data_IF_938745655040
#
_entry.id   IF_938745655040
#
_cell.length_a   1.000
_cell.length_b   1.000
_cell.length_c   1.000
_cell.angle_alpha   90.00
_cell.angle_beta   90.00
_cell.angle_gamma   90.00
#
_symmetry.space_group_name_H-M   'P 1'
#
loop_
_entity.id
_entity.type
_entity.pdbx_description
1 polymer ?
#
# COMPACT_ATOMS: atom_id res chain seq x y z
N UNK A 1 58.26 24.90 -3.63
CA UNK A 1 58.37 23.57 -3.95
C UNK A 1 57.56 22.55 -3.55
N UNK A 2 58.02 22.33 -1.92
CA UNK A 2 57.08 21.45 -0.38
C UNK A 2 55.58 22.19 -0.13
N UNK A 3 55.66 23.30 -0.41
CA UNK A 3 53.92 23.87 -0.07
C UNK A 3 53.05 23.79 -1.35
N UNK A 4 53.18 23.63 -2.42
CA UNK A 4 52.92 23.20 -4.00
C UNK A 4 52.61 21.51 -3.52
N UNK A 5 53.04 20.86 -3.64
CA UNK A 5 53.00 19.64 -3.11
C UNK A 5 51.94 19.34 -2.45
N UNK A 6 52.04 19.66 -0.87
CA UNK A 6 50.98 19.73 -0.23
C UNK A 6 49.80 20.24 -0.56
N UNK A 7 49.59 21.43 -1.27
CA UNK A 7 47.89 21.52 -1.82
C UNK A 7 47.59 20.68 -3.29
N UNK A 8 48.73 20.28 -3.97
CA UNK A 8 48.46 19.27 -5.38
C UNK A 8 47.89 17.87 -4.73
N UNK A 9 48.49 17.51 -3.55
CA UNK A 9 47.66 16.26 -2.57
C UNK A 9 46.55 16.37 -1.66
N UNK A 10 46.23 17.85 -1.07
CA UNK A 10 45.28 18.17 -0.92
C UNK A 10 43.44 18.30 -1.82
N UNK A 11 44.03 18.37 -3.27
CA UNK A 11 43.02 18.65 -4.34
C UNK A 11 42.48 16.86 -4.71
N UNK A 12 43.26 16.21 -4.87
CA UNK A 12 43.84 15.06 -5.44
C UNK A 12 42.81 13.68 -4.32
N UNK A 13 42.72 14.29 -2.59
CA UNK A 13 41.72 13.58 -1.92
C UNK A 13 40.51 14.21 -1.67
N UNK A 14 39.99 14.98 -2.16
CA UNK A 14 39.09 15.54 -2.33
C UNK A 14 37.86 15.45 -3.43
N UNK A 15 38.98 14.83 -4.48
CA UNK A 15 37.83 13.87 -5.88
C UNK A 15 37.40 12.59 -5.35
N UNK A 16 37.71 12.04 -3.97
CA UNK A 16 37.40 10.29 -3.84
C UNK A 16 36.15 10.45 -3.40
N UNK A 17 35.15 11.58 -2.84
CA UNK A 17 33.99 11.48 -2.07
C UNK A 17 32.96 11.64 -2.76
N UNK A 18 32.57 11.02 -3.43
CA UNK A 18 31.01 11.12 -4.26
C UNK A 18 30.40 10.44 -5.20
N UNK A 19 30.48 8.66 -4.92
CA UNK A 19 30.18 7.71 -5.41
C UNK A 19 29.86 6.84 -4.61
N UNK A 20 30.02 6.76 -3.14
CA UNK A 20 29.22 5.91 -1.97
C UNK A 20 27.67 5.65 -1.91
N UNK A 21 26.92 7.22 -2.46
CA UNK A 21 25.83 6.70 -2.12
C UNK A 21 24.68 6.71 -3.18
N UNK A 22 24.85 5.57 -4.43
CA UNK A 22 24.05 5.98 -5.23
C UNK A 22 23.15 5.01 -6.04
N UNK A 23 22.59 4.23 -4.41
CA UNK A 23 21.33 2.71 -4.74
C UNK A 23 20.83 3.06 -3.83
N UNK A 24 19.24 3.92 -4.04
CA UNK A 24 18.63 4.80 -3.12
C UNK A 24 17.53 3.27 -2.96
N UNK A 25 17.01 3.03 -3.81
CA UNK A 25 16.49 1.30 -4.08
C UNK A 25 17.07 -0.35 -2.93
N UNK A 26 18.20 0.65 -2.04
CA UNK A 26 18.83 -0.70 -1.31
C UNK A 26 17.70 -1.51 -0.10
N UNK A 27 17.43 -2.40 -0.14
CA UNK A 27 16.06 -3.11 0.46
C UNK A 27 17.45 -4.38 1.10
N UNK A 28 16.70 -5.03 2.02
CA UNK A 28 17.67 -6.04 3.19
C UNK A 28 18.16 -7.06 2.22
N UNK A 29 19.34 -7.49 2.24
CA UNK A 29 20.27 -8.22 1.52
C UNK A 29 20.60 -9.18 2.24
N UNK A 30 19.93 -9.39 3.62
CA UNK A 30 19.89 -10.36 4.64
C UNK A 30 19.50 -11.64 3.90
N UNK A 31 19.95 -12.57 3.50
CA UNK A 31 19.57 -14.08 2.50
C UNK A 31 18.88 -14.93 3.73
N UNK A 32 18.58 -14.53 5.47
CA UNK A 32 17.81 -15.22 5.69
C UNK A 32 16.48 -14.54 5.87
N UNK A 33 16.06 -13.29 5.25
CA UNK A 33 14.94 -12.32 5.24
C UNK A 33 14.16 -12.71 4.06
N UNK A 34 14.46 -13.73 2.95
CA UNK A 34 13.41 -13.87 1.91
C UNK A 34 12.42 -14.53 2.08
N UNK A 35 11.66 -15.09 1.43
CA UNK A 35 10.44 -16.42 1.20
C UNK A 35 11.17 -17.55 0.43
N UNK A 36 11.04 -18.16 1.32
CA UNK A 36 11.44 -19.51 0.98
C UNK A 36 10.50 -21.11 1.19
N UNK A 37 10.06 -21.48 -0.01
CA UNK A 37 9.13 -22.54 0.19
C UNK A 37 9.90 -23.66 -0.39
N UNK A 38 10.07 -25.18 0.15
CA UNK A 38 10.82 -26.59 0.09
C UNK A 38 9.54 -27.18 -0.73
N UNK A 39 8.22 -27.51 -0.04
CA UNK A 39 7.16 -28.11 0.24
C UNK A 39 5.50 -27.61 -0.69
N UNK A 40 5.56 -27.82 -1.73
CA UNK A 40 4.25 -27.13 -2.52
C UNK A 40 2.93 -27.15 -1.46
N UNK A 41 1.90 -26.25 -1.70
CA UNK A 41 0.87 -26.76 -0.74
C UNK A 41 -0.53 -26.17 -1.89
N UNK A 42 -1.61 -26.38 -1.63
CA UNK A 42 -2.62 -25.64 -2.17
C UNK A 42 -2.62 -24.27 -2.40
N UNK A 43 -3.10 -23.94 -3.66
CA UNK A 43 -3.01 -22.37 -4.12
C UNK A 43 -4.53 -21.66 -3.86
N UNK A 44 -4.23 -20.60 -3.44
CA UNK A 44 -5.34 -19.81 -3.07
C UNK A 44 -6.35 -19.53 -4.49
N UNK A 45 -5.36 -19.68 -5.65
CA UNK A 45 -6.11 -19.45 -6.98
C UNK A 45 -5.80 -21.28 -7.42
N UNK A 46 -7.52 -21.88 -7.47
CA UNK A 46 -7.60 -22.93 -7.58
C UNK A 46 -7.07 -23.54 -9.06
N UNK A 47 -6.92 -22.82 -9.78
CA UNK A 47 -6.75 -22.71 -11.26
C UNK A 47 -5.04 -23.28 -11.30
N UNK A 48 -4.52 -22.83 -10.49
CA UNK A 48 -2.63 -23.35 -9.95
C UNK A 48 -2.22 -24.56 -9.76
N UNK A 49 -3.52 -25.12 -9.13
CA UNK A 49 -3.19 -26.37 -8.47
C UNK A 49 -2.08 -26.13 -6.92
N UNK A 50 -1.66 -27.82 -6.38
CA UNK A 50 -0.73 -27.71 -5.54
C UNK A 50 0.87 -27.11 -6.41
N UNK A 51 0.78 -25.77 -5.62
CA UNK A 51 1.96 -25.28 -5.88
C UNK A 51 3.22 -24.64 -5.11
N UNK A 52 4.31 -23.80 -5.13
CA UNK A 52 4.85 -22.89 -4.44
C UNK A 52 4.29 -21.54 -5.02
N UNK A 53 4.08 -20.94 -3.93
CA UNK A 53 3.25 -19.37 -3.66
C UNK A 53 3.43 -18.46 -2.57
N UNK A 54 4.15 -17.67 -3.10
CA UNK A 54 3.13 -16.35 -1.91
C UNK A 54 2.31 -15.39 -1.74
N UNK A 55 1.16 -14.83 -1.50
CA UNK A 55 0.22 -14.57 -1.32
C UNK A 55 0.35 -13.29 -0.83
N UNK A 56 0.07 -11.56 -0.90
CA UNK A 56 -0.20 -10.14 -0.52
C UNK A 56 -1.34 -9.95 -0.10
N UNK A 57 -1.77 -9.50 0.85
CA UNK A 57 -3.08 -8.85 0.90
C UNK A 57 -2.62 -7.46 1.92
N UNK A 58 -2.97 -6.43 0.57
CA UNK A 58 -2.81 -4.93 0.60
C UNK A 58 -3.67 -4.10 1.39
N UNK A 59 -4.30 -5.28 2.09
CA UNK A 59 -5.84 -4.90 3.18
C UNK A 59 -6.47 -3.46 2.40
N UNK A 60 -6.06 -2.95 1.38
CA UNK A 60 -7.02 -2.03 0.52
C UNK A 60 -6.89 -2.07 -1.14
N UNK A 61 -7.96 -1.20 -1.55
CA UNK A 61 -7.57 -1.87 -3.52
C UNK A 61 -7.02 -0.27 -3.86
N UNK A 62 -5.93 -0.82 -4.43
CA UNK A 62 -5.06 0.29 -5.07
C UNK A 62 -5.06 -0.03 -6.50
N UNK A 63 -4.73 0.36 -6.87
CA UNK A 63 -4.41 1.13 -8.81
C UNK A 63 -3.06 0.84 -8.95
N UNK A 64 -2.81 -0.52 -9.16
CA UNK A 64 -1.10 -0.79 -9.25
C UNK A 64 -0.74 -0.70 -10.50
N UNK A 65 0.22 0.15 -10.35
CA UNK A 65 1.36 0.30 -11.93
C UNK A 65 2.98 -0.41 -11.77
N UNK A 66 3.75 0.20 -12.09
CA UNK A 66 5.01 -0.11 -11.99
C UNK A 66 5.30 -1.25 -10.96
N UNK A 67 6.41 -2.69 -11.01
CA UNK A 67 7.04 -3.06 -10.33
C UNK A 67 7.97 -3.32 -10.01
N UNK A 68 9.07 -4.11 -9.23
CA UNK A 68 10.11 -3.98 -9.11
C UNK A 68 10.34 -5.26 -8.10
N UNK A 69 10.90 -6.38 -8.67
CA UNK A 69 11.18 -7.16 -7.78
C UNK A 69 13.04 -7.50 -7.83
N UNK A 70 12.76 -8.52 -6.06
CA UNK A 70 14.67 -9.28 -5.82
C UNK A 70 14.39 -10.24 -5.85
N UNK A 71 14.79 -11.03 -6.62
CA UNK A 71 14.80 -12.53 -6.62
C UNK A 71 16.10 -12.79 -5.75
N UNK A 72 15.95 -14.06 -5.07
CA UNK A 72 16.47 -14.84 -4.16
C UNK A 72 17.98 -14.64 -4.41
N UNK A 73 18.63 -14.02 -3.51
CA UNK A 73 19.90 -13.45 -3.41
C UNK A 73 20.71 -14.08 -2.66
N UNK A 74 20.93 -15.17 -2.35
CA UNK A 74 21.96 -15.86 -0.90
C UNK A 74 22.87 -16.62 -2.17
N UNK A 75 24.09 -16.44 -2.26
CA UNK A 75 25.18 -16.11 -2.75
C UNK A 75 25.68 -17.93 -2.96
N UNK A 76 25.13 -18.68 -2.22
CA UNK A 76 25.31 -20.32 -2.03
C UNK A 76 24.09 -20.82 -2.65
N UNK A 77 22.80 -20.70 -3.13
CA UNK A 77 21.59 -20.81 -3.34
C UNK A 77 20.75 -19.58 -4.31
N UNK A 78 21.47 -18.95 -5.23
CA UNK A 78 20.97 -18.14 -6.41
C UNK A 78 19.98 -18.93 -7.13
N UNK A 79 20.17 -20.54 -7.55
CA UNK A 79 19.93 -21.30 -8.01
C UNK A 79 17.99 -21.25 -7.78
N UNK A 80 17.94 -21.47 -6.26
CA UNK A 80 16.56 -21.07 -5.57
C UNK A 80 15.49 -20.14 -6.18
N UNK A 81 16.52 -18.92 -6.74
CA UNK A 81 15.42 -18.04 -7.41
C UNK A 81 13.97 -18.62 -8.07
N UNK A 82 13.35 -17.97 -8.11
CA UNK A 82 12.21 -18.37 -9.18
C UNK A 82 12.28 -17.92 -10.53
N UNK A 83 12.01 -18.60 -11.78
CA UNK A 83 12.09 -18.22 -13.00
C UNK A 83 11.06 -17.96 -14.10
N UNK A 84 9.64 -19.43 -14.10
CA UNK A 84 8.76 -19.38 -14.61
C UNK A 84 8.01 -18.92 -13.08
N UNK A 85 7.02 -17.42 -13.60
CA UNK A 85 6.28 -16.89 -12.23
C UNK A 85 4.58 -16.53 -13.10
N UNK A 86 3.98 -17.36 -12.37
CA UNK A 86 2.69 -16.56 -12.74
C UNK A 86 2.10 -15.67 -11.69
N UNK A 87 1.83 -14.47 -12.15
CA UNK A 87 1.30 -13.59 -11.06
C UNK A 87 -0.29 -12.96 -11.91
N UNK A 88 -1.25 -13.45 -10.75
CA UNK A 88 -2.46 -13.19 -10.32
C UNK A 88 -2.97 -11.93 -9.38
N UNK A 89 -4.20 -11.49 -9.67
CA UNK A 89 -4.52 -10.11 -8.84
C UNK A 89 -6.11 -10.47 -8.96
N UNK A 90 -6.87 -9.96 -7.63
CA UNK A 90 -8.08 -9.97 -7.00
C UNK A 90 -7.98 -8.99 -6.10
N UNK A 91 -10.16 -8.75 -6.32
CA UNK A 91 -10.26 -7.66 -5.08
C UNK A 91 -10.45 -8.33 -4.11
N UNK A 92 -11.31 -9.63 -4.08
CA UNK A 92 -12.19 -10.55 -3.57
C UNK A 92 -10.87 -11.76 -2.66
N UNK A 93 -10.29 -12.26 -3.04
CA UNK A 93 -9.08 -13.21 -2.61
C UNK A 93 -9.78 -14.62 -2.78
N UNK A 94 -11.09 -14.60 -3.76
CA UNK A 94 -11.45 -15.90 -4.73
C UNK A 94 -11.80 -15.93 -5.28
N UNK A 95 -11.67 -14.96 -6.53
CA UNK A 95 -11.50 -14.77 -7.78
C UNK A 95 -10.64 -13.92 -8.75
N UNK A 96 -10.07 -15.27 -8.85
CA UNK A 96 -8.43 -14.64 -9.34
C UNK A 96 -7.97 -14.22 -10.45
N UNK A 97 -7.82 -12.95 -11.38
CA UNK A 97 -7.23 -12.54 -12.69
C UNK A 97 -5.98 -13.02 -12.94
N UNK A 98 -5.56 -13.31 -14.29
CA UNK A 98 -4.17 -13.64 -14.40
C UNK A 98 -3.52 -12.08 -15.04
N UNK A 99 -2.67 -11.86 -14.66
CA UNK A 99 -1.85 -10.56 -14.95
C UNK A 99 -0.83 -11.34 -16.28
N UNK A 100 -0.27 -11.99 -16.07
CA UNK A 100 0.84 -12.88 -16.76
C UNK A 100 1.55 -13.89 -15.81
N UNK A 101 2.38 -14.54 -16.97
CA UNK A 101 3.17 -15.20 -16.91
C UNK A 101 4.76 -14.69 -17.50
N UNK A 102 5.75 -14.49 -16.32
CA UNK A 102 6.69 -14.01 -16.99
C UNK A 102 8.22 -15.27 -16.02
N UNK A 103 9.48 -14.68 -16.84
CA UNK A 103 10.59 -15.37 -16.64
C UNK A 103 11.40 -14.59 -15.64
N UNK A 104 11.82 -14.63 -14.42
CA UNK A 104 12.31 -13.91 -13.77
C UNK A 104 14.02 -13.99 -14.08
N UNK A 105 15.19 -13.36 -13.87
CA UNK A 105 16.16 -13.37 -13.91
C UNK A 105 16.95 -13.78 -12.63
N UNK A 106 18.05 -14.58 -12.55
CA UNK A 106 18.66 -15.55 -11.58
C UNK A 106 19.40 -14.18 -10.89
N UNK A 107 19.32 -14.41 -9.52
CA UNK A 107 20.07 -12.94 -8.60
C UNK A 107 22.09 -13.42 -8.95
N UNK A 108 22.24 -12.21 -8.67
CA UNK A 108 24.16 -12.58 -8.53
C UNK A 108 24.27 -13.15 -7.66
N UNK A 109 23.44 -13.12 -6.60
CA UNK A 109 24.80 -12.99 -5.42
C UNK A 109 25.49 -12.30 -4.58
N UNK A 110 25.22 -11.15 -4.99
CA UNK A 110 25.61 -9.93 -4.17
C UNK A 110 25.12 -9.52 -3.40
N UNK A 111 26.10 -8.82 -2.30
CA UNK A 111 24.94 -7.87 -1.15
C UNK A 111 24.39 -6.27 -2.24
N UNK A 112 25.01 -6.11 -3.31
CA UNK A 112 24.85 -5.07 -3.85
C UNK A 112 23.50 -5.41 -5.60
N UNK A 113 23.02 -6.14 -5.16
CA UNK A 113 21.70 -5.97 -5.74
C UNK A 113 20.80 -5.79 -6.41
N UNK A 114 20.46 -4.54 -6.91
CA UNK A 114 18.94 -3.97 -6.83
C UNK A 114 17.79 -4.68 -7.46
N UNK A 115 17.16 -5.91 -7.68
CA UNK A 115 16.53 -6.39 -8.28
C UNK A 115 16.71 -5.77 -9.61
N UNK A 116 15.15 -6.67 -10.09
CA UNK A 116 14.95 -6.22 -11.97
C UNK A 116 13.45 -5.98 -11.77
N UNK A 117 13.35 -4.47 -12.99
CA UNK A 117 12.13 -4.30 -13.29
C UNK A 117 11.23 -4.99 -13.49
N UNK A 118 9.92 -5.41 -12.98
CA UNK A 118 8.49 -6.28 -13.34
C UNK A 118 8.01 -5.43 -14.24
N UNK A 119 6.95 -6.67 -14.22
CA UNK A 119 5.74 -6.16 -15.21
C UNK A 119 4.67 -5.11 -15.03
N UNK A 120 4.85 -3.96 -15.33
CA UNK A 120 3.73 -3.01 -15.79
C UNK A 120 2.45 -3.59 -15.33
N UNK A 121 2.06 -3.09 -13.92
CA UNK A 121 0.28 -3.89 -13.36
C UNK A 121 -0.58 -3.11 -14.52
N UNK A 122 -0.49 -1.95 -14.80
CA UNK A 122 -1.19 -1.44 -16.02
C UNK A 122 -2.58 -0.50 -15.24
N UNK A 123 -2.63 -0.28 -13.65
CA UNK A 123 -3.15 0.37 -13.37
C UNK A 123 -4.47 -0.54 -13.32
N UNK A 124 -4.29 -1.89 -12.90
CA UNK A 124 -5.08 -2.55 -12.35
C UNK A 124 -5.51 -2.54 -10.53
N UNK A 125 -6.77 -2.50 -10.89
CA UNK A 125 -7.28 -2.44 -9.44
C UNK A 125 -7.31 -3.60 -8.54
N UNK A 126 -6.16 -3.63 -7.37
CA UNK A 126 -6.30 -5.26 -6.97
C UNK A 126 -5.74 -5.03 -5.51
N UNK A 127 -6.52 -5.46 -4.36
CA UNK A 127 -6.46 -5.81 -2.80
C UNK A 127 -5.29 -7.07 -2.64
N UNK A 128 -5.23 -8.14 -3.69
CA UNK A 128 -4.73 -9.49 -3.31
C UNK A 128 -3.83 -9.43 -4.63
N UNK A 129 -2.82 -9.81 -4.45
CA UNK A 129 -1.38 -10.17 -5.49
C UNK A 129 -1.01 -11.77 -5.44
N UNK A 130 -1.03 -12.34 -6.00
CA UNK A 130 -0.51 -13.96 -5.76
C UNK A 130 0.17 -14.32 -6.71
N UNK A 131 1.77 -14.44 -6.29
CA UNK A 131 2.77 -14.68 -7.16
C UNK A 131 3.09 -16.91 -6.99
N UNK A 132 2.81 -17.22 -7.94
CA UNK A 132 2.60 -18.75 -8.20
C UNK A 132 4.21 -19.39 -9.03
N UNK A 133 4.73 -19.78 -8.60
CA UNK A 133 6.23 -20.39 -9.02
C UNK A 133 6.19 -21.78 -9.76
N UNK A 134 6.27 -21.48 -11.35
CA UNK A 134 5.98 -22.70 -11.85
C UNK A 134 7.62 -23.30 -12.34
N UNK A 135 8.77 -22.64 -12.09
CA UNK A 135 9.78 -23.28 -11.75
C UNK A 135 11.20 -22.28 -11.15
N UNK A 136 12.36 -22.69 -10.74
CA UNK A 136 13.24 -22.06 -10.46
C UNK A 136 14.88 -22.48 -11.33
N UNK A 137 15.62 -21.47 -11.05
CA UNK A 137 17.01 -21.72 -11.50
C UNK A 137 17.90 -22.92 -11.27
N UNK A 138 17.55 -24.41 -11.19
CA UNK A 138 17.47 -25.46 -10.81
C UNK A 138 17.88 -25.92 -9.16
N UNK A 139 17.55 -25.35 -8.34
CA UNK A 139 17.81 -25.18 -6.99
C UNK A 139 16.67 -26.30 -6.54
N UNK A 140 16.66 -26.93 -4.89
CA UNK A 140 15.77 -27.63 -4.47
C UNK A 140 14.89 -26.96 -3.50
N UNK A 141 14.48 -25.66 -3.44
CA UNK A 141 13.10 -25.03 -2.97
C UNK A 141 13.22 -23.79 -4.12
N UNK A 142 11.95 -23.08 -3.28
CA UNK A 142 11.70 -21.65 -4.32
C UNK A 142 11.87 -20.54 -3.09
N UNK A 143 12.70 -19.64 -3.93
CA UNK A 143 12.80 -18.35 -2.99
C UNK A 143 12.96 -16.99 -3.79
N UNK A 144 11.92 -16.21 -3.52
CA UNK A 144 11.73 -14.80 -3.75
C UNK A 144 12.81 -13.62 -2.49
N UNK A 145 12.86 -12.74 -2.52
CA UNK A 145 13.53 -11.81 -1.43
C UNK A 145 12.32 -10.91 -1.74
N UNK A 146 12.21 -9.89 -2.41
CA UNK A 146 11.45 -8.44 -2.37
C UNK A 146 10.73 -8.48 -3.47
N UNK A 147 8.83 -7.63 -3.22
CA UNK A 147 8.66 -7.46 -4.27
C UNK A 147 8.29 -5.57 -3.80
N UNK A 148 8.41 -4.82 -4.62
CA UNK A 148 7.69 -3.53 -4.61
C UNK A 148 6.92 -3.44 -5.72
N UNK A 149 5.89 -2.48 -5.68
CA UNK A 149 4.48 -1.89 -6.31
C UNK A 149 4.40 -0.46 -6.11
N UNK A 150 4.59 0.06 -7.22
CA UNK A 150 4.29 1.45 -7.28
C UNK A 150 2.55 1.43 -7.30
N UNK A 151 1.81 2.19 -6.15
CA UNK A 151 0.59 2.32 -5.85
C UNK A 151 0.24 3.71 -6.12
N UNK A 152 -0.84 4.29 -7.23
CA UNK A 152 -1.42 5.31 -7.42
C UNK A 152 -2.35 5.44 -6.12
N UNK A 153 -1.82 6.38 -5.44
CA UNK A 153 -3.27 6.54 -4.70
C UNK A 153 -4.04 7.10 -5.07
N UNK A 154 -4.97 6.46 -5.13
CA UNK A 154 -6.26 7.12 -5.66
C UNK A 154 -6.66 8.26 -4.36
N UNK A 155 -7.05 9.24 -4.98
CA UNK A 155 -6.90 10.43 -3.84
C UNK A 155 -8.12 10.22 -3.62
N UNK A 156 -8.05 9.61 -2.52
CA UNK A 156 -9.70 9.05 -1.44
C UNK A 156 -9.89 10.60 -0.71
N UNK A 157 -9.88 11.35 -1.30
CA UNK A 157 -11.06 12.36 -0.16
C UNK A 157 -12.51 11.95 -0.14
N UNK A 158 -12.72 10.10 0.01
CA UNK A 158 -13.27 9.69 0.47
C UNK A 158 -12.74 8.46 1.28
N UNK A 159 -12.45 8.50 2.39
CA UNK A 159 -12.33 6.68 3.36
C UNK A 159 -13.47 6.81 3.83
N UNK A 160 -14.12 5.94 2.42
CA UNK A 160 -14.74 5.20 2.67
C UNK A 160 -14.71 3.51 2.69
N UNK A 161 -14.48 3.16 4.42
CA UNK A 161 -14.89 2.21 4.41
C UNK A 161 -16.23 1.66 4.00
N UNK A 162 -16.77 1.92 2.75
CA UNK A 162 -18.26 1.20 2.55
C UNK A 162 -18.35 -0.64 1.92
N UNK A 163 -19.05 -0.75 2.74
CA UNK A 163 -19.48 -2.04 2.48
C UNK A 163 -20.80 -1.11 1.18
N UNK A 164 -20.32 -1.88 0.43
CA UNK A 164 -20.95 -1.18 -0.61
C UNK A 164 -22.49 -1.65 -1.05
N UNK A 165 -23.13 -0.92 0.12
CA UNK A 165 -25.27 -0.63 0.04
C UNK A 165 -25.23 0.80 0.38
N UNK A 166 -24.34 1.83 0.26
CA UNK A 166 -24.89 2.55 1.21
C UNK A 166 -25.70 4.10 0.41
N UNK A 167 -26.48 4.34 0.90
CA UNK A 167 -27.59 5.24 -0.11
C UNK A 167 -27.20 6.73 0.50
N UNK A 168 -26.17 6.85 1.05
CA UNK A 168 -25.66 8.14 1.64
C UNK A 168 -24.39 8.31 1.28
N UNK A 169 -23.90 9.80 0.72
CA UNK A 169 -22.51 10.49 0.07
C UNK A 169 -22.47 11.44 1.19
N UNK A 170 -21.20 11.74 1.52
CA UNK A 170 -20.65 12.67 3.05
C UNK A 170 -19.54 13.25 2.26
N UNK A 171 -19.47 14.76 2.12
CA UNK A 171 -18.51 15.52 2.32
C UNK A 171 -18.20 16.66 3.53
N UNK A 172 -17.05 16.44 3.25
CA UNK A 172 -16.80 17.38 4.60
C UNK A 172 -15.89 18.43 4.46
N UNK A 173 -16.30 19.75 4.67
CA UNK A 173 -15.42 21.32 3.82
C UNK A 173 -15.39 22.55 5.37
N UNK A 174 -14.16 22.81 5.43
CA UNK A 174 -12.74 23.19 5.06
C UNK A 174 -12.33 21.74 5.60
N UNK A 175 -11.61 20.72 5.21
CA UNK A 175 -10.82 19.99 5.88
C UNK A 175 -9.26 19.60 5.25
N UNK A 176 -8.29 20.24 5.58
CA UNK A 176 -8.40 20.59 7.02
C UNK A 176 -8.51 21.70 7.65
N UNK A 177 -9.04 21.89 8.91
CA UNK A 177 -9.64 23.33 9.55
C UNK A 177 -9.28 23.60 10.88
N UNK A 178 -9.53 24.88 11.30
CA UNK A 178 -9.00 25.22 13.00
C UNK A 178 -10.20 25.73 13.47
N UNK A 179 -11.03 25.94 12.90
CA UNK A 179 -12.36 26.74 14.05
C UNK A 179 -13.38 25.80 13.66
N UNK A 180 -14.03 25.31 12.35
CA UNK A 180 -15.59 24.25 12.66
C UNK A 180 -15.21 23.36 11.37
N UNK A 181 -16.09 22.45 11.24
CA UNK A 181 -16.11 21.64 9.93
C UNK A 181 -18.09 21.45 9.87
N UNK A 182 -17.82 21.14 8.29
CA UNK A 182 -19.62 21.29 8.04
C UNK A 182 -19.41 20.05 7.00
N UNK A 183 -20.15 18.90 7.21
CA UNK A 183 -20.49 17.78 6.88
C UNK A 183 -21.65 17.87 5.93
N UNK A 184 -21.81 17.53 4.73
CA UNK A 184 -22.88 18.13 3.52
C UNK A 184 -23.26 16.44 3.31
N UNK A 185 -24.37 16.10 3.30
CA UNK A 185 -24.64 14.48 3.26
C UNK A 185 -26.04 14.68 2.22
N UNK A 186 -25.66 13.64 1.12
CA UNK A 186 -26.82 13.63 0.26
C UNK A 186 -27.12 12.29 0.11
N UNK A 187 -28.50 12.08 0.84
CA UNK A 187 -29.18 10.62 0.94
C UNK A 187 -30.27 10.67 0.51
N UNK A 188 -30.40 9.35 -0.10
CA UNK A 188 -31.48 8.56 -0.71
C UNK A 188 -32.28 7.58 0.07
N UNK A 189 -31.94 7.84 1.93
CA UNK A 189 -32.54 7.21 2.68
C UNK A 189 -33.53 7.74 3.44
N UNK A 190 -34.33 7.13 3.53
CA UNK A 190 -35.96 8.06 4.97
C UNK A 190 -35.16 8.27 6.03
N UNK A 191 -34.31 7.36 6.93
CA UNK A 191 -34.72 7.30 7.96
C UNK A 191 -33.26 8.13 8.77
N UNK A 192 -33.65 8.85 9.64
CA UNK A 192 -32.41 9.63 10.09
C UNK A 192 -31.24 9.40 10.92
N UNK A 193 -30.24 9.84 10.19
CA UNK A 193 -29.12 10.33 10.30
C UNK A 193 -28.59 10.19 11.72
N UNK A 194 -27.98 9.14 12.35
CA UNK A 194 -26.97 9.46 13.64
C UNK A 194 -25.44 9.70 13.08
N UNK A 195 -25.03 10.88 14.30
CA UNK A 195 -23.44 10.80 13.94
C UNK A 195 -22.70 11.06 15.30
N UNK A 196 -21.64 10.75 14.47
CA UNK A 196 -20.52 10.50 16.47
C UNK A 196 -19.38 10.97 15.73
N UNK A 197 -18.68 11.86 16.59
CA UNK A 197 -17.55 12.28 16.31
C UNK A 197 -16.23 11.74 17.50
N UNK A 198 -15.17 10.67 17.07
CA UNK A 198 -14.24 10.34 17.69
C UNK A 198 -12.37 11.05 17.54
N UNK A 199 -12.06 11.59 18.58
CA UNK A 199 -10.35 11.33 18.59
C UNK A 199 -9.60 10.60 17.90
N UNK A 200 -8.45 10.76 18.00
CA UNK A 200 -7.42 9.40 17.08
C UNK A 200 -7.13 8.62 18.39
N UNK A 201 -7.84 8.31 19.53
CA UNK A 201 -8.04 7.35 20.24
C UNK A 201 -8.84 6.77 20.58
N UNK A 202 -10.50 7.10 19.62
CA UNK A 202 -11.19 6.20 19.75
C UNK A 202 -12.57 6.69 20.84
N UNK A 203 -12.18 7.96 21.72
CA UNK A 203 -12.76 8.84 22.63
C UNK A 203 -13.88 8.89 22.16
N UNK A 204 -14.74 8.92 22.53
CA UNK A 204 -15.99 10.13 21.66
C UNK A 204 -16.22 11.20 22.17
N UNK A 205 -16.27 12.22 21.36
CA UNK A 205 -15.92 13.84 21.16
C UNK A 205 -17.33 14.38 21.92
N UNK A 206 -18.24 14.32 20.64
CA UNK A 206 -19.41 15.14 20.25
C UNK A 206 -20.14 14.06 19.34
N UNK A 207 -21.68 14.03 19.72
CA UNK A 207 -22.52 13.13 19.00
C UNK A 207 -23.94 14.06 18.62
N UNK A 208 -24.50 13.36 17.43
CA UNK A 208 -26.29 14.33 17.47
C UNK A 208 -26.96 13.23 16.63
N UNK A 209 -28.03 13.54 16.08
CA UNK A 209 -29.19 12.92 15.22
C UNK A 209 -29.72 14.48 14.43
N UNK A 210 -30.06 13.94 12.85
CA UNK A 210 -30.47 14.70 11.88
C UNK A 210 -31.60 14.38 11.23
N UNK A 211 -32.58 14.79 11.04
CA UNK A 211 -33.33 14.08 10.51
C UNK A 211 -33.27 14.46 9.00
N UNK A 212 -33.29 13.29 7.67
CA UNK A 212 -33.15 13.32 6.32
C UNK A 212 -34.55 14.16 5.81
N UNK A 213 -33.85 15.18 5.31
CA UNK A 213 -34.40 15.52 3.90
C UNK A 213 -34.21 15.31 2.48
N UNK A 214 -34.95 14.96 1.60
CA UNK A 214 -34.65 14.46 0.63
C UNK A 214 -33.68 15.08 -0.47
N UNK A 215 -32.54 16.24 -0.26
CA UNK A 215 -31.64 16.13 -1.40
C UNK A 215 -30.69 16.39 -0.21
N UNK A 216 -30.69 17.93 0.35
CA UNK A 216 -28.85 17.88 1.29
C UNK A 216 -29.15 18.16 2.65
N UNK A 217 -28.51 17.67 3.45
CA UNK A 217 -28.68 17.89 5.10
C UNK A 217 -26.93 18.42 5.12
N UNK A 218 -27.03 19.03 6.32
CA UNK A 218 -25.68 19.56 6.87
C UNK A 218 -25.50 19.27 8.22
N UNK A 219 -24.57 19.17 8.73
CA UNK A 219 -24.27 19.31 10.30
C UNK A 219 -22.67 19.83 10.35
N UNK A 220 -22.76 20.90 11.00
CA UNK A 220 -21.73 21.86 11.18
C UNK A 220 -21.10 21.10 12.93
N UNK A 221 -19.77 21.00 12.83
CA UNK A 221 -19.48 20.44 13.84
C UNK A 221 -18.30 22.24 14.62
N UNK A 222 -18.75 22.84 15.27
CA UNK A 222 -17.49 23.21 16.19
C UNK A 222 -16.37 22.63 16.78
N UNK A 223 -15.23 23.44 16.19
CA UNK A 223 -14.00 22.72 16.62
C UNK A 223 -12.81 23.21 17.53
N UNK A 224 -13.56 24.66 18.28
CA UNK A 224 -12.59 25.83 18.56
C UNK A 224 -11.86 24.98 19.92
N UNK A 225 -12.91 24.38 20.45
CA UNK A 225 -11.89 23.70 21.55
C UNK A 225 -11.42 22.57 21.59
N UNK A 226 -11.30 22.33 20.55
CA UNK A 226 -10.99 20.47 20.03
C UNK A 226 -9.43 20.63 19.91
N UNK A 227 -8.18 19.60 20.31
CA UNK A 227 -7.22 19.85 20.64
C UNK A 227 -6.59 19.77 19.12
N UNK A 228 -5.79 19.97 18.35
CA UNK A 228 -4.85 19.93 17.10
C UNK A 228 -4.52 18.09 17.03
N UNK A 229 -5.08 17.59 15.98
CA UNK A 229 -5.05 16.47 15.52
C UNK A 229 -5.79 15.74 14.57
N UNK A 230 -5.93 14.34 14.59
CA UNK A 230 -7.16 13.43 13.97
C UNK A 230 -8.29 13.29 14.39
N UNK A 231 -8.96 13.26 14.18
CA UNK A 231 -10.59 12.99 14.28
C UNK A 231 -11.31 12.01 13.25
N UNK A 232 -12.37 11.34 13.75
CA UNK A 232 -13.15 10.82 12.70
C UNK A 232 -14.89 10.68 12.96
N UNK A 233 -15.08 11.51 11.89
CA UNK A 233 -16.76 11.26 11.54
C UNK A 233 -17.58 10.51 11.70
N UNK A 234 -18.31 9.48 12.35
CA UNK A 234 -18.98 8.32 11.79
C UNK A 234 -20.44 8.55 11.42
N UNK A 235 -20.90 8.55 10.45
CA UNK A 235 -22.49 8.77 9.83
C UNK A 235 -23.17 7.47 9.80
N UNK A 236 -24.77 7.21 10.85
CA UNK A 236 -25.37 6.19 10.20
C UNK A 236 -26.39 6.48 10.05
N UNK A 237 -27.43 6.18 9.28
CA UNK A 237 -28.58 5.85 8.48
C UNK A 237 -29.12 4.47 8.09
N UNK A 238 -30.02 3.89 8.38
CA UNK A 238 -31.01 2.81 8.04
C UNK A 238 -29.38 1.74 8.42
N UNK A 239 -29.05 0.66 7.32
CA UNK A 239 -27.44 0.12 7.33
C UNK A 239 -26.96 0.45 6.45
N UNK A 240 -26.48 1.95 6.45
CA UNK A 240 -25.42 2.73 5.85
C UNK A 240 -24.46 3.58 6.98
N UNK A 241 -23.26 3.21 6.26
CA UNK A 241 -22.60 3.94 7.67
C UNK A 241 -21.36 4.39 6.93
N UNK A 242 -21.19 5.49 6.92
CA UNK A 242 -20.20 6.49 6.56
C UNK A 242 -18.77 6.44 7.48
N UNK A 243 -17.74 6.97 7.20
CA UNK A 243 -16.68 7.66 8.19
C UNK A 243 -16.42 8.47 7.21
N UNK A 244 -15.46 9.75 8.19
CA UNK A 244 -15.09 10.60 7.46
C UNK A 244 -13.45 11.37 8.36
N UNK A 245 -12.76 11.05 8.00
CA UNK A 245 -11.93 11.66 8.48
C UNK A 245 -11.51 12.71 8.23
N UNK A 246 -11.62 14.04 9.87
CA UNK A 246 -11.23 15.55 10.12
C UNK A 246 -10.04 15.73 10.42
N UNK A 247 -9.44 16.89 9.77
CA UNK A 247 -7.62 17.16 10.77
C UNK A 247 -7.91 18.71 11.03
N UNK A 248 -8.03 18.85 12.36
CA UNK A 248 -7.63 19.75 13.10
C UNK A 248 -6.15 20.40 13.70
N UNK A 249 -6.11 21.37 12.70
CA UNK A 249 -5.27 22.16 12.83
C UNK A 249 -4.83 22.97 14.01
N UNK A 250 -3.74 22.70 15.21
CA UNK A 250 -3.28 23.12 16.47
C UNK A 250 -3.32 25.00 16.36
N UNK A 251 -4.72 25.56 17.42
CA UNK A 251 -4.11 26.67 17.29
C UNK A 251 -2.41 27.62 17.62
#
# INVERSE_FOLDING_TARGET
MKKLVFIASAILMIQGTAYAQCFEDRHNGNWFDGWVSCTPSDNPNPARGESHWIFYDLHHTYSLGESRFWNYNDPSNTDRGLDQVAIDYSTDGVNWNQLGIYNFPEAPGISTYEGFEGPDLGGVFAKYILITAGSNHGGDCYGLSELRIQVEDVIISDVTEIEDNGCMNVIVYPNPSSIDFTAKITSQCPEIIVWDLYDAQGKLVVNGRTNASVEENFIGIDANDFPGGLYHLVLRQGNSIVRKPLIKLPE
#
